data_IF_514744072145
#
_entry.id   IF_514744072145
#
_cell.length_a   1.000
_cell.length_b   1.000
_cell.length_c   1.000
_cell.angle_alpha   90.00
_cell.angle_beta   90.00
_cell.angle_gamma   90.00
#
_symmetry.space_group_name_H-M   'P 1'
#
loop_
_entity.id
_entity.type
_entity.pdbx_description
1 polymer ?
#
# COMPACT_ATOMS: atom_id res chain seq x y z
N UNK A 1 -51.69 -3.26 5.41
CA UNK A 1 -50.16 -3.91 4.89
C UNK A 1 -49.05 -2.67 6.11
N UNK A 2 -48.24 -3.23 6.22
CA UNK A 2 -47.45 -2.25 7.52
C UNK A 2 -45.83 -2.30 6.38
N UNK A 3 -45.64 -1.58 6.43
CA UNK A 3 -44.29 -1.26 5.65
C UNK A 3 -43.87 -1.03 6.34
N UNK A 4 -42.73 -1.85 6.62
CA UNK A 4 -41.33 -1.93 7.85
C UNK A 4 -40.25 -1.63 6.94
N UNK A 5 -39.72 -1.39 6.14
CA UNK A 5 -38.64 -1.13 4.89
C UNK A 5 -39.21 -0.20 4.18
N UNK A 6 -38.16 1.48 4.10
CA UNK A 6 -38.70 2.30 3.10
C UNK A 6 -37.29 2.84 2.78
N UNK A 7 -36.69 2.47 1.52
CA UNK A 7 -35.95 2.76 0.79
C UNK A 7 -35.50 3.92 0.11
N UNK A 8 -35.52 4.97 -0.02
CA UNK A 8 -35.03 6.26 -0.57
C UNK A 8 -34.35 6.00 -1.47
N UNK A 9 -34.64 5.29 -2.95
CA UNK A 9 -33.57 5.52 -4.30
C UNK A 9 -33.55 6.79 -4.65
N UNK A 10 -32.27 7.76 -4.74
CA UNK A 10 -31.81 8.89 -4.94
C UNK A 10 -31.07 9.98 -4.99
N UNK A 11 -29.32 9.19 -5.00
CA UNK A 11 -28.34 10.08 -4.89
C UNK A 11 -27.47 9.32 -5.18
N UNK A 12 -26.42 9.16 -5.81
CA UNK A 12 -25.38 7.98 -6.13
C UNK A 12 -24.19 8.27 -4.99
N UNK A 13 -23.87 7.18 -4.42
CA UNK A 13 -22.99 6.96 -3.09
C UNK A 13 -21.30 7.54 -3.15
N UNK A 14 -20.85 8.71 -3.14
CA UNK A 14 -19.14 8.28 -3.54
C UNK A 14 -18.91 7.00 -2.65
N UNK A 15 -17.90 6.69 -3.12
CA UNK A 15 -16.78 5.69 -2.70
C UNK A 15 -15.72 6.09 -3.16
N UNK A 16 -14.76 4.43 -2.82
CA UNK A 16 -13.45 4.99 -3.42
C UNK A 16 -12.39 4.86 -2.28
N UNK A 17 -11.16 4.58 -2.62
CA UNK A 17 -10.96 3.25 -2.79
C UNK A 17 -10.96 2.27 -2.08
N UNK A 18 -10.97 1.15 -2.13
CA UNK A 18 -10.99 -0.27 -1.01
C UNK A 18 -12.41 -0.78 -1.18
N UNK A 19 -12.99 -0.03 -1.92
CA UNK A 19 -14.89 -0.79 -1.63
C UNK A 19 -14.82 -2.40 -2.18
N UNK A 20 -16.00 -2.59 -1.15
CA UNK A 20 -17.33 -3.40 -1.07
C UNK A 20 -18.20 -2.54 -0.63
N UNK A 21 -18.11 -1.16 0.43
CA UNK A 21 -18.21 -1.02 1.38
C UNK A 21 -17.14 -0.78 3.03
N UNK A 22 -16.24 -0.28 2.64
CA UNK A 22 -15.03 0.56 3.88
C UNK A 22 -13.97 -0.44 3.92
N UNK A 23 -13.81 -1.75 4.29
CA UNK A 23 -12.68 -2.09 4.42
C UNK A 23 -12.77 -3.66 3.95
N UNK A 24 -11.80 -3.74 3.13
CA UNK A 24 -11.91 -5.88 2.62
C UNK A 24 -11.91 -6.21 4.16
N UNK A 25 -12.57 -7.47 4.76
CA UNK A 25 -12.10 -8.11 5.66
C UNK A 25 -10.59 -8.59 5.97
N UNK A 26 -10.09 -8.70 4.86
CA UNK A 26 -7.86 -8.74 5.02
C UNK A 26 -7.59 -7.99 5.34
N UNK A 27 -8.12 -6.53 5.49
CA UNK A 27 -7.24 -5.21 5.79
C UNK A 27 -7.55 -5.00 7.14
N UNK A 28 -8.82 -4.96 7.58
CA UNK A 28 -9.50 -4.85 9.36
C UNK A 28 -8.66 -6.00 9.72
N UNK A 29 -8.38 -7.35 9.58
CA UNK A 29 -7.67 -8.29 10.11
C UNK A 29 -5.98 -7.85 9.96
N UNK A 30 -5.49 -7.37 9.17
CA UNK A 30 -4.38 -7.22 8.94
C UNK A 30 -3.95 -5.84 9.94
N UNK A 31 -4.83 -4.86 9.98
CA UNK A 31 -4.57 -3.67 10.76
C UNK A 31 -5.14 -4.03 12.30
N UNK A 32 -6.09 -4.55 12.83
CA UNK A 32 -6.01 -5.60 13.96
C UNK A 32 -4.99 -6.27 14.69
N UNK A 33 -4.01 -6.82 13.46
CA UNK A 33 -3.23 -8.12 13.81
C UNK A 33 -2.16 -7.49 14.03
N UNK A 34 -1.56 -6.14 13.47
CA UNK A 34 -0.92 -5.17 13.39
C UNK A 34 -0.61 -4.38 14.94
N UNK A 35 -2.27 -4.01 15.42
CA UNK A 35 -2.02 -3.19 16.63
C UNK A 35 -2.31 -4.05 17.80
N UNK A 36 -2.31 -5.55 17.30
CA UNK A 36 -2.41 -6.38 18.61
C UNK A 36 -0.55 -6.32 18.94
N UNK A 37 0.22 -7.07 17.96
CA UNK A 37 1.36 -6.71 18.20
C UNK A 37 2.03 -5.72 18.48
N UNK A 38 1.61 -4.64 18.10
CA UNK A 38 1.92 -3.51 18.40
C UNK A 38 1.39 -2.58 19.92
N UNK A 39 0.43 -3.24 20.61
CA UNK A 39 0.26 -3.28 22.11
C UNK A 39 1.07 -4.39 22.95
N UNK A 40 1.44 -5.58 22.57
CA UNK A 40 2.20 -6.45 23.05
C UNK A 40 3.46 -5.86 23.05
N UNK A 41 4.27 -5.40 22.17
CA UNK A 41 5.48 -5.05 22.70
C UNK A 41 5.90 -3.83 23.12
N UNK A 42 4.74 -3.00 23.39
CA UNK A 42 4.80 -2.17 25.00
C UNK A 42 5.19 -3.12 26.06
N UNK A 43 4.72 -4.14 26.15
CA UNK A 43 4.84 -5.04 27.73
C UNK A 43 6.45 -5.44 28.02
N UNK A 44 7.07 -5.63 28.62
CA UNK A 44 8.36 -6.39 28.52
C UNK A 44 8.56 -7.33 28.66
N UNK A 45 7.75 -8.43 28.70
CA UNK A 45 7.30 -9.79 28.62
C UNK A 45 7.24 -10.53 27.34
N UNK A 46 6.46 -9.08 26.22
CA UNK A 46 6.84 -9.65 24.66
C UNK A 46 7.57 -8.68 24.38
N UNK A 47 8.25 -7.53 24.44
CA UNK A 47 9.23 -6.68 23.46
C UNK A 47 10.04 -7.53 23.09
N UNK A 48 10.84 -7.85 24.05
CA UNK A 48 12.26 -8.98 23.79
C UNK A 48 12.05 -10.22 22.25
N UNK A 49 10.79 -11.37 22.98
CA UNK A 49 10.24 -11.97 21.74
C UNK A 49 10.02 -11.51 20.39
N UNK A 50 9.24 -10.06 20.49
CA UNK A 50 8.83 -9.84 19.18
C UNK A 50 10.29 -9.12 18.44
N UNK A 51 11.21 -8.71 18.99
CA UNK A 51 11.89 -7.69 18.46
C UNK A 51 12.91 -8.99 17.85
N UNK A 52 12.84 -9.65 18.63
CA UNK A 52 14.41 -10.88 17.90
C UNK A 52 13.09 -11.77 16.58
N UNK A 53 11.97 -11.96 16.64
CA UNK A 53 11.65 -12.10 16.03
C UNK A 53 11.04 -11.71 14.29
N UNK A 54 11.16 -10.30 14.65
CA UNK A 54 10.96 -9.07 13.94
C UNK A 54 12.91 -9.14 12.67
N UNK A 55 13.71 -9.43 13.68
CA UNK A 55 15.13 -9.15 13.42
C UNK A 55 15.32 -10.34 12.59
N UNK A 56 14.89 -11.43 13.26
CA UNK A 56 15.03 -12.94 12.31
C UNK A 56 14.55 -12.39 10.89
N UNK A 57 13.39 -11.82 11.01
CA UNK A 57 12.53 -11.98 9.61
C UNK A 57 13.17 -10.88 8.73
N UNK A 58 13.19 -10.00 9.36
CA UNK A 58 14.84 -8.70 7.84
C UNK A 58 15.29 -9.14 7.80
N UNK A 59 16.03 -10.07 8.30
CA UNK A 59 17.61 -10.50 7.89
C UNK A 59 17.40 -11.44 6.57
N UNK A 60 16.61 -11.78 6.15
CA UNK A 60 15.98 -12.64 4.94
C UNK A 60 15.64 -12.00 3.77
N UNK A 61 15.56 -10.45 4.09
CA UNK A 61 15.89 -9.87 2.81
C UNK A 61 17.06 -10.34 2.16
N UNK A 62 18.27 -10.30 3.01
CA UNK A 62 19.85 -10.21 2.29
C UNK A 62 19.98 -11.13 1.46
N UNK A 63 19.53 -12.22 1.58
CA UNK A 63 19.58 -13.64 0.82
C UNK A 63 18.40 -13.11 -0.20
N UNK A 64 17.84 -12.54 -0.58
CA UNK A 64 16.63 -12.25 -1.61
C UNK A 64 17.46 -11.07 -2.44
N UNK A 65 18.09 -10.43 -1.51
CA UNK A 65 18.75 -9.85 -3.05
C UNK A 65 20.29 -9.67 -2.98
N UNK A 66 20.80 -10.36 -2.13
CA UNK A 66 22.37 -10.57 -2.85
C UNK A 66 22.20 -11.94 -3.94
N UNK A 67 21.02 -13.01 -4.19
CA UNK A 67 20.70 -14.00 -5.15
C UNK A 67 20.78 -12.94 -6.43
N UNK A 68 19.59 -12.38 -6.70
CA UNK A 68 19.56 -11.32 -7.72
C UNK A 68 20.96 -10.58 -8.61
N UNK A 69 21.69 -10.16 -7.59
CA UNK A 69 22.83 -9.19 -7.79
C UNK A 69 24.37 -10.68 -8.35
N UNK A 70 23.79 -11.93 -8.16
CA UNK A 70 24.34 -13.05 -8.61
C UNK A 70 24.17 -13.00 -10.41
N UNK A 71 22.78 -13.45 -10.37
CA UNK A 71 22.34 -13.71 -11.59
C UNK A 71 22.51 -12.51 -12.60
N UNK A 72 22.59 -11.91 -12.72
CA UNK A 72 22.78 -10.16 -13.37
C UNK A 72 24.22 -10.49 -13.61
N UNK A 73 25.05 -11.04 -13.01
CA UNK A 73 26.81 -10.96 -13.33
C UNK A 73 26.85 -12.17 -14.10
N UNK A 74 26.06 -13.27 -14.12
CA UNK A 74 26.42 -14.68 -15.06
C UNK A 74 26.16 -14.09 -16.41
N UNK A 75 24.98 -13.57 -16.67
CA UNK A 75 24.38 -13.01 -17.54
C UNK A 75 24.95 -12.23 -18.68
N UNK A 76 25.91 -11.77 -17.66
CA UNK A 76 26.59 -10.34 -18.44
C UNK A 76 28.05 -11.16 -19.29
N UNK A 77 27.98 -12.58 -19.17
CA UNK A 77 29.43 -13.08 -19.82
C UNK A 77 29.03 -13.90 -21.31
N UNK A 78 28.24 -13.87 -21.44
CA UNK A 78 27.76 -14.20 -22.79
C UNK A 78 27.31 -13.69 -24.08
N UNK A 79 26.93 -12.18 -24.36
CA UNK A 79 26.95 -11.65 -24.81
C UNK A 79 27.79 -10.23 -25.25
N UNK A 80 28.98 -10.72 -25.68
CA UNK A 80 30.12 -10.17 -26.41
C UNK A 80 30.69 -10.40 -27.10
N UNK A 81 30.38 -11.04 -28.32
CA UNK A 81 30.74 -10.80 -29.65
C UNK A 81 29.41 -11.13 -30.53
N UNK A 82 29.18 -10.69 -31.51
CA UNK A 82 29.55 -9.92 -32.65
C UNK A 82 29.17 -8.40 -32.92
N UNK A 83 29.72 -7.66 -33.68
CA UNK A 83 29.86 -5.97 -34.46
C UNK A 83 28.86 -6.62 -35.69
N UNK A 84 27.72 -5.92 -35.81
CA UNK A 84 27.72 -5.25 -36.80
C UNK A 84 27.00 -3.93 -37.04
N UNK A 85 27.34 -2.69 -37.61
CA UNK A 85 26.60 -1.38 -37.89
C UNK A 85 25.69 -1.41 -38.87
N UNK A 86 24.89 -0.61 -38.78
CA UNK A 86 24.04 0.56 -39.84
C UNK A 86 22.88 1.51 -39.01
N UNK A 87 23.24 2.50 -39.06
CA UNK A 87 22.18 4.01 -39.85
C UNK A 87 21.09 4.08 -38.39
N UNK A 88 21.45 5.62 -38.30
CA UNK A 88 20.70 6.59 -37.96
C UNK A 88 19.10 6.45 -38.03
N UNK A 89 18.60 7.68 -36.87
CA UNK A 89 17.71 8.57 -36.67
C UNK A 89 16.15 8.17 -37.05
N UNK A 90 15.68 8.59 -35.45
CA UNK A 90 14.62 9.51 -35.94
C UNK A 90 13.31 8.50 -34.55
N UNK A 91 13.59 9.49 -33.20
CA UNK A 91 12.39 10.20 -32.50
C UNK A 91 12.91 10.19 -31.06
N UNK A 92 13.27 11.27 -30.25
CA UNK A 92 13.43 11.69 -29.19
C UNK A 92 12.02 12.11 -28.57
N UNK A 93 11.30 11.71 -28.28
CA UNK A 93 10.44 12.07 -26.86
C UNK A 93 10.32 11.29 -25.87
N UNK A 94 11.11 12.11 -24.32
CA UNK A 94 11.50 11.67 -23.08
C UNK A 94 9.80 11.31 -22.55
N UNK A 95 9.67 10.32 -22.28
CA UNK A 95 8.65 9.78 -20.77
C UNK A 95 10.14 8.67 -20.22
N UNK A 96 10.48 8.78 -18.86
CA UNK A 96 10.19 7.68 -18.15
C UNK A 96 11.42 6.59 -18.42
N UNK A 97 12.59 7.07 -18.41
CA UNK A 97 13.66 5.53 -17.74
C UNK A 97 13.08 4.94 -16.02
N UNK A 98 12.49 4.77 -15.94
CA UNK A 98 12.29 3.98 -14.90
C UNK A 98 13.29 2.62 -15.19
N UNK A 99 14.69 2.82 -14.85
CA UNK A 99 15.55 1.89 -15.01
C UNK A 99 14.97 0.74 -14.23
N UNK A 100 14.90 -0.33 -15.05
CA UNK A 100 14.42 -1.36 -14.61
C UNK A 100 15.12 -2.06 -13.94
N UNK A 101 15.37 -2.04 -12.31
CA UNK A 101 16.86 -2.42 -11.29
C UNK A 101 15.63 -3.78 -10.87
N UNK A 102 16.60 -4.29 -11.53
CA UNK A 102 16.72 -6.51 -10.55
C UNK A 102 15.71 -6.84 -10.10
N UNK A 103 13.80 -6.22 -9.60
CA UNK A 103 12.84 -6.71 -9.20
C UNK A 103 12.72 -7.77 -9.98
N UNK A 104 12.51 -7.59 -11.57
CA UNK A 104 11.97 -8.29 -12.69
C UNK A 104 12.77 -9.85 -12.67
N UNK A 105 13.62 -10.45 -11.60
CA UNK A 105 14.12 -11.72 -11.42
C UNK A 105 14.04 -11.90 -9.92
N UNK A 106 12.60 -12.09 -9.39
CA UNK A 106 12.66 -12.82 -7.89
C UNK A 106 11.86 -14.19 -8.62
N UNK A 107 12.67 -15.28 -7.82
CA UNK A 107 12.01 -16.61 -8.00
C UNK A 107 11.07 -16.54 -7.11
N UNK A 108 10.25 -17.45 -7.52
CA UNK A 108 8.75 -17.48 -6.63
C UNK A 108 8.98 -17.99 -5.16
N UNK A 109 10.45 -18.68 -4.68
CA UNK A 109 10.51 -18.93 -3.16
C UNK A 109 10.48 -17.23 -2.20
N UNK A 110 11.48 -16.62 -3.55
CA UNK A 110 12.08 -15.33 -2.65
C UNK A 110 10.63 -14.36 -2.67
N UNK A 111 10.18 -14.54 -3.33
CA UNK A 111 8.94 -13.70 -3.34
C UNK A 111 7.99 -14.20 -1.97
N UNK A 112 8.03 -15.77 -2.16
CA UNK A 112 6.73 -16.34 -0.90
C UNK A 112 7.54 -15.71 0.37
N UNK A 113 8.72 -15.79 0.63
CA UNK A 113 9.46 -15.38 1.47
C UNK A 113 9.44 -13.92 1.78
N UNK A 114 9.44 -12.77 0.76
CA UNK A 114 8.89 -11.37 1.16
C UNK A 114 7.90 -11.49 1.35
N UNK A 115 6.80 -12.40 0.61
CA UNK A 115 5.69 -11.53 1.03
C UNK A 115 4.92 -12.13 2.21
N UNK A 116 5.71 -13.75 2.71
CA UNK A 116 4.90 -14.05 3.93
C UNK A 116 5.85 -14.12 5.15
N UNK A 117 7.09 -14.16 4.99
CA UNK A 117 8.12 -13.35 5.98
C UNK A 117 8.49 -12.13 6.55
N UNK A 118 8.82 -11.30 5.39
CA UNK A 118 9.58 -10.03 5.34
C UNK A 118 8.11 -9.29 6.10
N UNK A 119 7.36 -9.11 4.33
CA UNK A 119 6.44 -7.71 4.84
C UNK A 119 5.19 -7.77 6.15
N UNK A 120 5.21 -8.77 6.51
CA UNK A 120 4.18 -9.01 7.78
C UNK A 120 4.98 -7.75 8.90
N UNK A 121 6.49 -7.75 8.58
CA UNK A 121 7.29 -7.17 9.83
C UNK A 121 7.16 -5.25 9.57
N UNK A 122 7.37 -5.31 7.93
CA UNK A 122 7.52 -4.10 7.72
C UNK A 122 6.19 -3.44 7.50
N UNK A 123 5.11 -4.23 7.36
CA UNK A 123 3.41 -3.43 8.16
C UNK A 123 3.78 -2.96 9.56
N UNK A 124 4.09 -3.87 10.33
CA UNK A 124 3.98 -3.61 11.68
C UNK A 124 4.45 -2.37 11.92
N UNK A 125 5.91 -2.00 11.43
CA UNK A 125 6.52 -0.91 11.73
C UNK A 125 6.44 0.03 11.01
N UNK A 126 5.57 0.37 9.37
CA UNK A 126 5.30 1.09 8.29
C UNK A 126 3.97 1.37 8.69
N UNK A 127 3.34 0.31 8.91
CA UNK A 127 1.68 0.18 8.91
C UNK A 127 1.93 -0.07 7.69
N UNK A 128 0.34 -1.13 7.02
CA UNK A 128 -0.04 -1.19 5.57
C UNK A 128 -0.49 0.24 5.48
N UNK A 129 -0.19 0.33 3.99
CA UNK A 129 -0.66 0.96 3.39
C UNK A 129 -1.71 1.87 3.89
N UNK A 130 -2.17 2.71 4.15
CA UNK A 130 -3.78 3.08 4.28
C UNK A 130 -3.91 4.04 3.40
N UNK A 131 -4.12 3.68 1.87
CA UNK A 131 -4.77 4.78 1.38
C UNK A 131 -5.96 5.52 1.81
N UNK A 132 -6.54 6.61 1.47
CA UNK A 132 -7.62 7.10 1.71
C UNK A 132 -8.82 6.50 1.76
N UNK A 133 -9.22 6.01 3.26
CA UNK A 133 -10.28 5.14 2.87
C UNK A 133 -11.48 5.63 3.40
N UNK A 134 -12.80 5.76 2.52
CA UNK A 134 -14.52 5.95 3.42
C UNK A 134 -14.90 5.68 4.60
N UNK A 135 -15.21 6.86 5.30
CA UNK A 135 -15.40 6.76 7.14
C UNK A 135 -14.19 6.75 7.31
N UNK A 136 -13.10 7.06 7.17
CA UNK A 136 -11.95 7.56 7.85
C UNK A 136 -11.99 8.95 8.32
N UNK A 137 -11.59 8.95 9.46
CA UNK A 137 -11.65 10.55 10.21
C UNK A 137 -10.24 11.41 9.57
N UNK A 138 -10.57 12.69 8.95
CA UNK A 138 -9.19 13.28 8.63
C UNK A 138 -9.64 15.04 9.13
N UNK A 139 -7.97 15.44 9.15
CA UNK A 139 -8.21 17.03 10.00
C UNK A 139 -7.32 17.80 8.40
N UNK A 140 -8.54 18.80 8.64
CA UNK A 140 -7.97 19.97 7.56
C UNK A 140 -6.55 20.32 8.34
N UNK A 141 -5.54 20.27 7.84
CA UNK A 141 -4.00 20.98 8.49
C UNK A 141 -4.11 22.44 8.87
N UNK A 142 -4.51 23.16 7.75
CA UNK A 142 -5.01 24.68 7.95
C UNK A 142 -6.14 25.36 8.80
N UNK A 143 -6.77 24.49 8.99
CA UNK A 143 -8.08 25.21 9.91
C UNK A 143 -8.28 24.28 11.24
N UNK A 144 -7.85 22.66 11.03
CA UNK A 144 -7.83 21.68 12.32
C UNK A 144 -8.90 21.39 12.24
N UNK A 145 -9.80 21.53 11.22
CA UNK A 145 -11.44 21.15 11.41
C UNK A 145 -11.41 19.83 11.15
N UNK A 146 -12.32 18.77 11.77
CA UNK A 146 -12.40 17.37 11.51
C UNK A 146 -13.31 17.13 10.30
N UNK A 147 -13.39 16.39 9.31
CA UNK A 147 -14.27 15.20 8.34
C UNK A 147 -13.73 14.07 8.63
N UNK A 148 -15.10 13.48 8.27
CA UNK A 148 -15.07 11.91 7.30
C UNK A 148 -15.14 12.17 6.19
N UNK A 149 -13.93 11.37 5.30
CA UNK A 149 -13.56 11.21 4.26
C UNK A 149 -14.88 10.18 3.35
N UNK A 150 -15.56 10.98 2.55
CA UNK A 150 -16.74 9.89 1.91
C UNK A 150 -15.95 9.20 0.75
N UNK A 151 -14.76 9.50 -0.04
CA UNK A 151 -14.12 9.22 -1.05
C UNK A 151 -13.66 9.70 -2.03
N UNK A 152 -13.29 9.18 -2.76
CA UNK A 152 -12.41 10.31 -4.06
C UNK A 152 -13.02 10.72 -5.35
N UNK A 153 -13.37 11.75 -6.20
CA UNK A 153 -14.29 12.30 -6.85
C UNK A 153 -14.18 11.42 -8.03
N UNK A 154 -12.97 10.52 -8.38
CA UNK A 154 -12.80 9.85 -9.72
C UNK A 154 -11.76 9.06 -9.42
N UNK A 155 -11.37 7.93 -10.13
CA UNK A 155 -10.04 7.17 -9.77
C UNK A 155 -9.04 7.83 -10.55
N UNK A 156 -8.01 7.58 -9.58
CA UNK A 156 -6.80 8.58 -10.33
C UNK A 156 -6.60 9.67 -9.93
N UNK A 157 -7.84 10.54 -8.91
CA UNK A 157 -7.75 11.86 -8.87
C UNK A 157 -6.94 11.93 -7.24
N UNK A 158 -5.84 12.98 -7.37
CA UNK A 158 -5.92 13.88 -5.72
C UNK A 158 -6.75 14.60 -4.94
N UNK A 159 -8.50 14.16 -5.24
CA UNK A 159 -9.48 15.17 -4.67
C UNK A 159 -10.22 14.24 -4.11
N UNK A 160 -10.31 14.36 -3.03
CA UNK A 160 -11.54 13.82 -2.08
C UNK A 160 -12.67 14.20 -1.28
N UNK A 161 -13.69 14.13 -1.48
CA UNK A 161 -14.62 14.41 -0.77
C UNK A 161 -14.81 14.07 0.85
N UNK A 162 -15.23 14.91 1.52
CA UNK A 162 -15.00 14.69 2.89
C UNK A 162 -16.60 15.30 3.90
N UNK A 163 -17.03 14.99 4.50
CA UNK A 163 -18.25 15.32 5.44
C UNK A 163 -17.45 15.97 6.74
N UNK A 164 -17.54 17.46 6.72
CA UNK A 164 -17.03 18.07 7.54
C UNK A 164 -17.97 17.93 9.16
N UNK A 165 -17.48 17.93 10.22
CA UNK A 165 -18.25 17.79 11.83
C UNK A 165 -19.20 18.95 11.92
N UNK A 166 -18.71 20.56 11.51
CA UNK A 166 -18.93 21.27 12.00
C UNK A 166 -20.04 21.54 10.55
N UNK A 167 -21.31 21.37 10.77
CA UNK A 167 -22.25 21.91 9.90
C UNK A 167 -22.94 23.40 11.00
N UNK A 168 -22.70 24.58 10.29
CA UNK A 168 -23.34 25.50 11.02
C UNK A 168 -24.55 25.02 10.81
N UNK A 169 -25.79 24.43 10.95
CA UNK A 169 -27.06 24.84 10.53
C UNK A 169 -27.93 25.52 11.28
N UNK A 170 -27.33 26.70 9.81
CA UNK A 170 -28.36 27.79 10.03
C UNK A 170 -29.96 27.44 9.63
N UNK A 171 -30.40 26.82 10.71
CA UNK A 171 -31.98 26.66 10.01
C UNK A 171 -32.20 28.17 9.72
N UNK A 172 -32.96 28.65 8.42
CA UNK A 172 -33.97 29.74 8.39
C UNK A 172 -35.34 29.17 8.66
#
# INVERSE_FOLDING_TARGET
VKICEMQMRGTPRDLLPGDPICSPVATVLAEATIQLIRILHRTDKWTHCINKNMMDRLQKVKSCIKEVNHKLKKSRSVQSREEHEMKEEGKEEERGKYSKHGLAELTEIQLRTLCTEVWPVLAVIGGVDTGLRVGGRCIHKQTGRHATLLGVVKEGSASAKVQWDDAEITIR
#
